data_IF_329134458461
#
_entry.id   IF_329134458461
#
_cell.length_a   1.000
_cell.length_b   1.000
_cell.length_c   1.000
_cell.angle_alpha   90.00
_cell.angle_beta   90.00
_cell.angle_gamma   90.00
#
_symmetry.space_group_name_H-M   'P 1'
#
loop_
_entity.id
_entity.type
_entity.pdbx_description
1 polymer ?
#
# COMPACT_ATOMS: atom_id res chain seq x y z
N UNK A 1 -13.71 -5.94 9.48
CA UNK A 1 -12.59 -5.58 10.22
C UNK A 1 -12.26 -6.04 11.59
N UNK A 2 -10.83 -6.12 11.71
CA UNK A 2 -10.47 -6.17 13.00
C UNK A 2 -8.78 -5.29 12.67
N UNK A 3 -8.98 -5.13 14.60
CA UNK A 3 -7.52 -4.32 15.08
C UNK A 3 -6.57 -5.58 15.23
N UNK A 4 -5.29 -5.52 15.28
CA UNK A 4 -4.70 -6.68 16.10
C UNK A 4 -3.44 -5.67 16.99
N UNK A 5 -3.75 -6.53 18.46
CA UNK A 5 -2.82 -6.13 19.33
C UNK A 5 -1.73 -6.71 19.06
N UNK A 6 -0.18 -6.41 19.76
CA UNK A 6 0.65 -6.81 19.23
C UNK A 6 1.15 -8.34 19.48
N UNK A 7 0.88 -8.84 19.99
CA UNK A 7 0.78 -10.69 19.96
C UNK A 7 0.08 -11.24 18.51
N UNK A 8 -0.97 -10.91 18.25
CA UNK A 8 -1.99 -10.96 17.05
C UNK A 8 -1.09 -11.22 16.11
N UNK A 9 -0.24 -9.22 15.98
CA UNK A 9 0.30 -9.23 15.00
C UNK A 9 1.50 -10.13 14.62
N UNK A 10 2.05 -10.19 15.77
CA UNK A 10 3.32 -11.49 15.79
C UNK A 10 3.33 -12.49 15.37
N UNK A 11 2.47 -13.01 15.05
CA UNK A 11 1.98 -14.22 15.21
C UNK A 11 1.77 -14.39 13.50
N UNK A 12 0.30 -13.51 13.34
CA UNK A 12 -0.85 -13.65 12.33
C UNK A 12 0.26 -12.70 11.21
N UNK A 13 0.31 -11.51 11.31
CA UNK A 13 0.61 -10.47 10.73
C UNK A 13 2.20 -10.06 10.19
N UNK A 14 2.56 -10.43 11.15
CA UNK A 14 4.26 -9.96 11.25
C UNK A 14 5.23 -11.00 10.02
N UNK A 15 4.99 -12.34 9.91
CA UNK A 15 6.01 -13.25 9.16
C UNK A 15 5.06 -13.07 7.46
N UNK A 16 4.15 -13.02 7.38
CA UNK A 16 3.23 -12.11 6.49
C UNK A 16 3.93 -11.21 6.01
N UNK A 17 4.35 -10.22 6.74
CA UNK A 17 4.46 -8.78 6.77
C UNK A 17 5.85 -8.84 5.73
N UNK A 18 6.59 -9.85 6.29
CA UNK A 18 8.44 -10.07 6.41
C UNK A 18 8.98 -10.54 4.83
N UNK A 19 7.21 -11.27 4.19
CA UNK A 19 7.84 -11.65 2.96
C UNK A 19 7.33 -10.86 1.98
N UNK A 20 6.71 -10.07 2.38
CA UNK A 20 6.46 -8.70 1.24
C UNK A 20 7.34 -7.79 1.63
N UNK A 21 7.50 -7.47 2.64
CA UNK A 21 8.48 -6.23 2.69
C UNK A 21 10.19 -6.78 3.54
N UNK A 22 11.22 -6.38 3.29
CA UNK A 22 11.97 -6.69 3.86
C UNK A 22 12.59 -5.71 5.47
N UNK A 23 11.64 -4.66 5.30
CA UNK A 23 12.17 -3.71 6.41
C UNK A 23 10.64 -2.75 6.81
N UNK A 24 10.30 -1.99 7.74
CA UNK A 24 9.37 -0.55 7.91
C UNK A 24 10.28 0.69 8.06
N UNK A 25 11.52 0.69 7.55
CA UNK A 25 12.11 1.85 7.42
C UNK A 25 11.85 2.18 5.90
N UNK A 26 10.98 3.14 6.02
CA UNK A 26 10.56 3.43 4.12
C UNK A 26 11.63 4.63 3.91
N UNK A 27 12.59 4.32 4.22
CA UNK A 27 14.35 5.27 4.02
C UNK A 27 14.78 4.39 3.17
N UNK A 28 14.77 3.40 3.62
CA UNK A 28 15.72 2.14 2.68
C UNK A 28 15.50 1.91 1.60
N UNK A 29 16.96 1.71 0.81
CA UNK A 29 17.43 1.49 -0.57
C UNK A 29 16.22 0.38 -1.07
N UNK A 30 15.98 -0.37 -0.76
CA UNK A 30 15.08 -1.95 -0.65
C UNK A 30 14.02 -1.65 0.12
N UNK A 31 13.39 -1.80 -0.26
CA UNK A 31 11.36 -1.73 1.00
C UNK A 31 11.18 -3.46 0.68
N UNK A 32 10.83 -3.71 -0.80
CA UNK A 32 10.37 -4.88 -1.01
C UNK A 32 10.91 -6.05 -1.03
N UNK A 33 10.62 -7.14 -0.83
CA UNK A 33 11.73 -8.41 -0.69
C UNK A 33 11.87 -8.77 -2.10
N UNK A 34 12.80 -9.60 -2.01
CA UNK A 34 13.24 -10.39 -3.45
C UNK A 34 12.32 -10.83 -3.86
N UNK A 35 11.13 -11.93 -2.90
CA UNK A 35 10.05 -12.39 -3.54
C UNK A 35 9.11 -11.55 -4.62
N UNK A 36 9.19 -10.13 -4.47
CA UNK A 36 8.62 -9.31 -4.81
C UNK A 36 8.87 -9.22 -6.40
N UNK A 37 8.83 -9.88 -7.53
CA UNK A 37 9.70 -9.58 -8.74
C UNK A 37 9.14 -8.49 -9.75
N UNK A 38 7.80 -8.15 -9.25
CA UNK A 38 7.76 -7.02 -10.15
C UNK A 38 6.96 -5.59 -9.31
N UNK A 39 7.43 -4.41 -9.25
CA UNK A 39 7.76 -3.29 -8.69
C UNK A 39 7.03 -2.20 -9.92
N UNK A 40 5.88 -1.23 -8.76
CA UNK A 40 5.72 -0.10 -9.88
C UNK A 40 5.46 1.06 -8.84
N UNK A 41 5.81 2.28 -8.95
CA UNK A 41 5.74 3.44 -8.70
C UNK A 41 4.62 4.11 -9.24
N UNK A 42 4.14 5.27 -8.22
CA UNK A 42 2.51 5.98 -8.11
C UNK A 42 2.49 7.03 -7.48
N UNK A 43 2.43 8.19 -8.31
CA UNK A 43 2.60 9.65 -7.81
C UNK A 43 1.30 10.95 -7.46
N UNK A 44 0.04 9.95 -8.08
CA UNK A 44 -1.25 10.70 -7.51
C UNK A 44 -2.03 10.52 -5.85
N UNK A 45 -1.63 10.63 -5.34
CA UNK A 45 -1.87 10.40 -3.84
C UNK A 45 -2.41 11.51 -2.86
N UNK A 46 -3.38 12.25 -2.96
CA UNK A 46 -3.86 13.18 -1.56
C UNK A 46 -3.74 12.20 -0.19
N UNK A 47 -2.74 11.74 -0.20
CA UNK A 47 -2.24 11.01 1.33
C UNK A 47 -3.25 9.76 1.75
N UNK A 48 -3.92 9.83 1.27
CA UNK A 48 -4.38 7.87 0.81
C UNK A 48 -4.28 7.87 0.02
N UNK A 49 -4.20 6.39 -0.50
CA UNK A 49 -4.58 5.74 -1.62
C UNK A 49 -5.79 6.32 -2.22
N UNK A 50 -5.71 6.69 -3.18
CA UNK A 50 -7.08 6.82 -4.57
C UNK A 50 -7.87 6.04 -4.83
N UNK A 51 -9.53 5.76 -4.54
CA UNK A 51 -10.48 5.02 -4.73
C UNK A 51 -10.01 3.76 -6.18
N UNK A 52 -9.53 4.95 -7.30
CA UNK A 52 -9.57 3.90 -8.48
C UNK A 52 -8.36 2.86 -8.50
N UNK A 53 -7.22 3.36 -7.81
CA UNK A 53 -5.87 2.44 -7.80
C UNK A 53 -6.23 1.39 -6.70
N UNK A 54 -6.51 1.98 -5.50
CA UNK A 54 -7.33 0.95 -4.61
C UNK A 54 -8.35 0.16 -4.89
N UNK A 55 -9.61 -0.32 -5.92
CA UNK A 55 -9.99 -0.90 -6.54
C UNK A 55 -9.27 -1.85 -7.60
N UNK A 56 -7.94 -1.15 -8.28
CA UNK A 56 -7.47 -1.72 -8.95
C UNK A 56 -6.81 -3.07 -8.13
N UNK A 57 -6.34 -2.78 -7.45
CA UNK A 57 -5.16 -3.57 -6.02
C UNK A 57 -6.68 -4.42 -5.73
N UNK A 58 -7.08 -4.25 -5.02
CA UNK A 58 -8.53 -5.12 -4.46
C UNK A 58 -8.91 -6.01 -5.67
N UNK A 59 -9.20 -5.99 -6.84
CA UNK A 59 -9.77 -6.98 -7.77
C UNK A 59 -8.52 -7.74 -8.33
N UNK A 60 -7.62 -7.41 -8.24
CA UNK A 60 -6.27 -8.39 -8.20
C UNK A 60 -5.73 -9.06 -7.25
N UNK A 61 -5.90 -8.59 -6.12
CA UNK A 61 -5.81 -9.22 -5.11
C UNK A 61 -6.98 -10.47 -5.22
N UNK A 62 -7.89 -10.04 -5.34
CA UNK A 62 -9.16 -10.86 -4.90
C UNK A 62 -8.79 -12.45 -6.51
N UNK A 63 -8.04 -11.92 -7.87
CA UNK A 63 -8.25 -12.58 -8.68
C UNK A 63 -6.67 -14.05 -7.90
N UNK A 64 -5.73 -13.42 -7.41
CA UNK A 64 -4.89 -14.33 -6.73
C UNK A 64 -5.32 -15.02 -5.41
N UNK A 65 -6.93 -15.05 -5.16
CA UNK A 65 -7.30 -15.86 -3.83
C UNK A 65 -6.85 -15.26 -3.13
N UNK A 66 -6.66 -13.63 -2.69
CA UNK A 66 -7.10 -13.11 -1.16
C UNK A 66 -8.37 -12.64 -0.91
N UNK A 67 -8.89 -12.21 0.50
CA UNK A 67 -9.98 -12.24 0.63
C UNK A 67 -10.39 -10.76 1.52
N UNK A 68 -8.49 -10.12 1.50
CA UNK A 68 -8.53 -9.40 2.20
C UNK A 68 -7.19 -8.95 2.45
N UNK A 69 -6.95 -7.91 3.43
CA UNK A 69 -5.03 -7.51 3.58
C UNK A 69 -5.01 -6.93 4.95
N UNK A 70 -3.81 -6.84 5.36
CA UNK A 70 -3.27 -5.62 6.57
C UNK A 70 -2.85 -4.92 6.05
N UNK A 71 -3.22 -3.63 7.19
CA UNK A 71 -2.70 -2.65 6.83
C UNK A 71 -1.55 -2.23 8.20
N UNK A 72 -0.78 -1.63 8.46
CA UNK A 72 0.21 -1.61 9.24
C UNK A 72 0.89 0.25 8.91
N UNK A 73 0.51 0.80 10.22
CA UNK A 73 1.06 2.44 10.39
C UNK A 73 2.40 2.34 10.92
N UNK A 74 3.73 3.09 10.20
CA UNK A 74 4.81 2.96 10.64
C UNK A 74 4.92 3.89 12.27
N UNK A 75 4.16 4.80 12.40
CA UNK A 75 3.78 5.43 13.63
C UNK A 75 3.04 5.12 14.97
N UNK A 76 2.96 5.10 15.79
CA UNK A 76 2.14 5.02 17.08
C UNK A 76 1.60 6.51 17.06
N UNK A 77 0.46 6.71 17.21
CA UNK A 77 -0.21 8.08 17.19
C UNK A 77 -0.38 8.66 18.37
N UNK A 78 -1.37 7.63 18.96
CA UNK A 78 -1.91 7.14 20.23
C UNK A 78 -1.11 6.36 21.10
N UNK A 79 -0.83 6.93 22.27
CA UNK A 79 -0.76 5.52 23.38
C UNK A 79 -1.87 4.67 23.40
N UNK A 80 -1.78 2.96 22.87
CA UNK A 80 -2.69 2.03 23.21
C UNK A 80 -3.83 2.40 21.78
N UNK A 81 -3.43 2.98 20.87
CA UNK A 81 -3.89 2.63 18.91
C UNK A 81 -3.56 1.44 18.78
N UNK A 82 -4.19 1.01 18.04
CA UNK A 82 -3.76 -0.63 17.17
C UNK A 82 -2.83 0.00 15.76
N UNK A 83 -1.82 0.02 15.85
CA UNK A 83 -1.21 0.01 14.61
C UNK A 83 -1.35 -0.97 13.13
N UNK A 84 -2.01 -1.76 13.53
CA UNK A 84 -2.25 -3.43 12.46
C UNK A 84 -3.93 -3.26 12.58
N UNK A 85 -4.07 -3.33 11.53
CA UNK A 85 -5.66 -4.02 11.41
C UNK A 85 -5.54 -5.01 10.10
N UNK A 86 -6.43 -5.75 9.71
CA UNK A 86 -6.72 -6.71 8.81
C UNK A 86 -8.84 -6.25 8.45
N UNK A 87 -8.35 -6.10 7.07
CA UNK A 87 -9.52 -5.08 6.27
C UNK A 87 -10.21 -6.05 5.33
N UNK A 88 -11.55 -7.67 5.48
CA UNK A 88 -11.88 -8.05 4.40
C UNK A 88 -11.78 -7.18 3.05
N UNK A 89 -12.21 -7.74 1.76
CA UNK A 89 -12.08 -6.75 0.59
C UNK A 89 -13.20 -6.81 0.72
N UNK A 90 -14.01 -7.23 1.41
CA UNK A 90 -16.10 -7.13 1.48
C UNK A 90 -16.00 -5.82 2.04
N UNK A 91 -15.27 -4.86 2.67
CA UNK A 91 -15.34 -3.83 3.26
C UNK A 91 -14.86 -2.67 2.40
N UNK A 92 -14.00 -3.01 1.48
CA UNK A 92 -13.56 -1.74 0.49
C UNK A 92 -14.25 -1.14 -0.16
N UNK A 93 -15.48 -1.92 -0.39
CA UNK A 93 -16.67 -1.29 -1.10
C UNK A 93 -17.84 -0.21 -0.81
N UNK A 94 -17.49 0.28 0.65
CA UNK A 94 -17.96 1.67 1.17
C UNK A 94 -17.02 2.35 1.82
N UNK A 95 -17.65 3.52 1.20
CA UNK A 95 -17.00 5.43 0.63
C UNK A 95 -17.04 5.21 2.52
N UNK A 96 -17.06 4.75 2.98
CA UNK A 96 -16.54 5.12 4.79
C UNK A 96 -15.58 3.75 5.22
N UNK A 97 -14.73 3.19 4.45
CA UNK A 97 -13.85 2.75 5.51
C UNK A 97 -13.86 4.22 6.35
N UNK A 98 -13.41 4.16 7.19
CA UNK A 98 -13.34 5.50 8.54
C UNK A 98 -11.94 5.12 8.94
N UNK A 99 -10.79 5.36 8.03
CA UNK A 99 -9.58 5.47 8.24
C UNK A 99 -9.38 6.23 9.62
N UNK A 100 -10.34 7.17 9.41
CA UNK A 100 -10.22 8.29 10.92
C UNK A 100 -9.93 7.21 12.26
N UNK A 101 -10.93 6.24 12.52
CA UNK A 101 -11.34 5.47 13.79
C UNK A 101 -9.96 4.79 13.69
N UNK A 102 -9.37 4.13 12.76
CA UNK A 102 -7.82 3.97 12.65
C UNK A 102 -6.58 4.14 12.95
N UNK A 103 -7.02 5.68 13.45
CA UNK A 103 -6.16 7.00 13.74
C UNK A 103 -5.20 7.74 13.05
N UNK A 104 -5.82 7.32 11.34
CA UNK A 104 -4.98 7.84 10.15
C UNK A 104 -5.35 9.11 9.49
N UNK A 105 -6.12 9.91 10.69
CA UNK A 105 -6.23 11.27 9.80
C UNK A 105 -4.79 12.22 9.88
N UNK A 106 -3.71 11.71 10.11
CA UNK A 106 -2.25 12.29 9.77
C UNK A 106 -1.07 11.54 9.26
N UNK A 107 -1.32 11.96 7.79
CA UNK A 107 0.63 11.83 7.11
C UNK A 107 1.55 11.05 7.55
N UNK A 108 0.90 9.90 7.82
CA UNK A 108 2.25 8.81 8.49
C UNK A 108 1.73 7.52 7.23
N UNK A 109 3.13 7.05 6.79
CA UNK A 109 3.00 6.34 6.16
C UNK A 109 2.77 5.07 5.98
N UNK A 110 2.17 4.58 5.33
CA UNK A 110 1.98 2.76 6.06
C UNK A 110 2.10 2.32 4.87
N UNK A 111 1.77 0.84 5.12
CA UNK A 111 1.54 -0.75 4.53
C UNK A 111 0.33 -1.13 4.30
N UNK A 112 0.32 -1.47 3.19
CA UNK A 112 -0.99 -2.66 3.06
C UNK A 112 -0.30 -3.64 2.53
N UNK A 113 -0.73 -5.04 2.50
CA UNK A 113 -0.26 -6.13 2.11
C UNK A 113 -1.09 -7.76 2.03
N UNK A 114 -1.09 -8.22 1.04
CA UNK A 114 -2.03 -9.59 0.88
C UNK A 114 -1.71 -10.32 2.31
N UNK A 115 -2.79 -10.83 2.24
CA UNK A 115 -3.38 -12.21 3.40
C UNK A 115 -1.93 -13.22 3.35
N UNK A 116 -1.90 -13.04 1.90
CA UNK A 116 -1.39 -14.46 0.80
C UNK A 116 0.43 -13.88 1.26
N UNK A 117 0.74 -12.75 1.18
CA UNK A 117 2.36 -12.64 1.21
C UNK A 117 2.46 -12.39 -0.19
N UNK A 118 1.82 -12.42 -1.49
CA UNK A 118 1.74 -12.03 -2.59
C UNK A 118 2.55 -11.43 -3.16
N UNK A 119 1.58 -9.40 -2.72
CA UNK A 119 1.65 -8.55 -2.78
C UNK A 119 1.93 -6.96 -1.62
N UNK A 120 2.41 -6.00 -2.08
CA UNK A 120 2.31 -5.17 -0.87
C UNK A 120 1.85 -3.69 -1.45
N UNK A 121 1.53 -2.50 -0.94
CA UNK A 121 1.71 -1.43 -1.17
C UNK A 121 2.00 -0.45 -0.26
N UNK A 122 3.23 0.25 -0.41
CA UNK A 122 3.96 1.07 0.46
C UNK A 122 3.04 2.45 0.63
N UNK A 123 2.33 3.15 0.73
CA UNK A 123 2.13 4.53 0.50
C UNK A 123 2.76 5.79 1.60
N UNK A 124 3.58 6.84 0.62
CA UNK A 124 4.42 7.57 1.51
C UNK A 124 3.31 8.82 1.79
N UNK A 125 3.57 9.39 3.06
CA UNK A 125 3.13 10.58 3.12
C UNK A 125 4.07 11.88 1.92
N UNK A 126 4.88 11.64 1.51
CA UNK A 126 5.67 12.32 0.47
C UNK A 126 4.90 12.04 -0.82
N UNK A 127 3.90 11.60 -1.17
CA UNK A 127 3.01 11.95 -2.27
C UNK A 127 3.00 10.89 -3.12
N UNK A 128 3.92 9.98 -2.83
CA UNK A 128 4.25 8.80 -3.76
C UNK A 128 4.05 7.12 -3.21
N UNK A 129 3.50 6.42 -4.19
CA UNK A 129 3.03 4.73 -3.49
C UNK A 129 4.22 3.96 -4.00
N UNK A 130 4.20 2.70 -3.58
CA UNK A 130 4.93 1.75 -4.11
C UNK A 130 4.42 0.59 -4.20
N UNK A 131 3.82 0.11 -5.11
CA UNK A 131 3.44 -1.01 -5.27
C UNK A 131 4.17 -2.19 -6.00
N UNK A 132 4.36 -3.67 -5.25
CA UNK A 132 5.13 -4.70 -5.22
C UNK A 132 4.28 -6.13 -5.47
N UNK A 133 4.70 -6.91 -6.11
CA UNK A 133 4.00 -7.87 -6.10
C UNK A 133 4.62 -9.33 -7.24
N UNK A 134 4.01 -9.66 -7.38
CA UNK A 134 3.92 -11.01 -8.64
C UNK A 134 3.94 -9.93 -9.72
N UNK A 135 4.32 -11.03 -11.04
CA UNK A 135 4.05 -10.33 -12.27
C UNK A 135 2.57 -10.00 -12.87
N UNK A 136 1.95 -11.15 -12.48
CA UNK A 136 0.56 -11.44 -12.94
C UNK A 136 -0.09 -10.34 -11.63
N UNK A 137 0.26 -9.82 -10.49
CA UNK A 137 -0.54 -9.21 -9.79
C UNK A 137 -0.39 -7.77 -10.58
N UNK A 138 0.83 -7.48 -10.84
CA UNK A 138 0.96 -6.13 -11.34
C UNK A 138 0.45 -5.66 -12.95
N UNK A 139 0.30 -6.47 -13.56
CA UNK A 139 -0.37 -6.72 -14.76
C UNK A 139 -2.01 -6.84 -14.75
N UNK A 140 -2.29 -7.09 -13.54
CA UNK A 140 -3.75 -7.27 -13.27
C UNK A 140 -4.07 -5.80 -12.55
N UNK A 141 -2.79 -5.29 -12.11
CA UNK A 141 -3.49 -3.76 -11.49
C UNK A 141 -3.55 -2.99 -12.63
N UNK A 142 -2.15 -3.23 -13.87
CA UNK A 142 -1.97 -2.25 -14.81
C UNK A 142 -3.50 -2.15 -15.85
N UNK A 143 -3.79 -3.63 -16.07
CA UNK A 143 -5.02 -3.61 -16.53
C UNK A 143 -6.17 -2.81 -16.12
N UNK A 144 -6.32 -2.81 -15.14
CA UNK A 144 -7.43 -2.28 -14.27
C UNK A 144 -7.52 -0.53 -13.97
N UNK A 145 -6.37 -0.02 -13.83
CA UNK A 145 -5.61 0.92 -14.06
C UNK A 145 -4.49 1.14 -14.88
N UNK A 146 -4.84 1.71 -16.39
CA UNK A 146 -3.64 1.72 -17.13
C UNK A 146 -3.07 3.25 -16.57
N UNK A 147 -3.64 4.58 -16.11
CA UNK A 147 -2.66 5.98 -15.97
C UNK A 147 -1.58 4.83 -15.32
N UNK A 148 -1.52 4.15 -14.25
CA UNK A 148 -0.84 3.76 -13.43
C UNK A 148 1.06 4.18 -13.99
N UNK A 149 0.77 4.02 -15.06
CA UNK A 149 2.33 3.78 -16.06
C UNK A 149 2.28 5.66 -16.19
N UNK A 150 0.99 6.14 -16.46
CA UNK A 150 1.17 7.68 -17.17
C UNK A 150 1.20 8.89 -16.11
N UNK A 151 1.02 8.52 -14.59
CA UNK A 151 1.45 9.61 -13.55
C UNK A 151 3.08 9.40 -13.45
N UNK A 152 3.84 7.89 -13.72
CA UNK A 152 5.52 8.18 -13.78
C UNK A 152 5.84 9.48 -14.58
N UNK A 153 5.25 9.19 -16.09
CA UNK A 153 5.66 10.00 -16.84
C UNK A 153 5.48 11.52 -17.03
N UNK A 154 3.91 12.01 -16.34
CA UNK A 154 3.66 13.28 -15.66
C UNK A 154 4.92 13.58 -14.55
N UNK A 155 4.71 12.75 -13.82
CA UNK A 155 6.05 13.82 -12.56
C UNK A 155 7.48 13.69 -13.46
N UNK A 156 8.02 12.77 -14.26
CA UNK A 156 9.52 13.34 -15.19
C UNK A 156 9.06 14.52 -15.71
N UNK A 157 7.57 14.98 -16.20
CA UNK A 157 7.74 15.87 -17.30
C UNK A 157 7.64 17.02 -16.83
N UNK A 158 7.03 17.55 -15.53
CA UNK A 158 7.39 18.59 -14.47
C UNK A 158 8.37 18.94 -14.44
N UNK A 159 9.27 17.80 -13.85
CA UNK A 159 10.96 17.96 -12.93
C UNK A 159 11.48 18.35 -14.29
N UNK A 160 11.38 18.19 -15.71
CA UNK A 160 12.47 18.68 -16.57
C UNK A 160 12.03 20.18 -16.58
N UNK A 161 10.24 20.34 -16.62
CA UNK A 161 10.13 21.74 -16.87
C UNK A 161 10.36 22.93 -16.02
N UNK A 162 10.87 22.32 -14.69
CA UNK A 162 11.27 23.22 -13.40
C UNK A 162 12.61 23.51 -14.07
N UNK A 163 13.59 22.50 -14.43
CA UNK A 163 15.25 22.78 -15.04
C UNK A 163 15.43 23.99 -15.87
N UNK A 164 14.30 23.77 -16.89
CA UNK A 164 14.25 24.48 -18.16
C UNK A 164 13.94 25.97 -17.79
N UNK A 165 13.54 26.12 -16.24
CA UNK A 165 13.33 27.92 -15.76
C UNK A 165 14.00 28.51 -14.45
N UNK A 166 15.18 27.57 -14.61
CA UNK A 166 16.32 28.39 -14.03
C UNK A 166 17.07 27.91 -14.45
#
# INVERSE_FOLDING_TARGET
MYTLNQNRYQVEAEPIFQRVFITDDRLANEIFSPAMKARVIFFALTQQIEIPIMDAVVASATNLGDSGCYISLTEQWKRNSANHCYIPFSEFSHPEIDLDELGMYFVSDYFIYSSSGKWGVLVSSAHYGLLGGSPEFIEGVRAAFPELDREVYDFYSIGKMTEMIE
#
